data_IF_380019139774
#
_entry.id   IF_380019139774
#
_cell.length_a   1.000
_cell.length_b   1.000
_cell.length_c   1.000
_cell.angle_alpha   90.00
_cell.angle_beta   90.00
_cell.angle_gamma   90.00
#
_symmetry.space_group_name_H-M   'P 1'
#
loop_
_entity.id
_entity.type
_entity.pdbx_description
1 polymer ?
#
# COMPACT_ATOMS: atom_id res chain seq x y z
N UNK A 1 16.43 -4.48 -7.52
CA UNK A 1 15.78 -2.83 -7.94
C UNK A 1 15.76 -2.53 -6.72
N UNK A 2 16.24 -1.13 -6.27
CA UNK A 2 16.08 -0.36 -5.01
C UNK A 2 14.93 0.00 -4.69
N UNK A 3 14.48 0.08 -3.43
CA UNK A 3 13.41 -0.22 -2.92
C UNK A 3 12.21 0.80 -3.52
N UNK A 4 13.26 1.95 -3.40
CA UNK A 4 12.82 3.97 -3.36
C UNK A 4 12.29 4.32 -4.70
N UNK A 5 12.46 3.25 -5.66
CA UNK A 5 12.17 3.27 -7.21
C UNK A 5 11.15 2.31 -7.60
N UNK A 6 11.02 1.17 -6.66
CA UNK A 6 10.17 -0.02 -7.53
C UNK A 6 8.50 0.78 -8.07
N UNK A 7 8.05 1.17 -7.39
CA UNK A 7 6.74 1.48 -7.76
C UNK A 7 6.73 2.47 -9.32
N UNK A 8 7.81 3.72 -9.31
CA UNK A 8 7.77 4.25 -10.14
C UNK A 8 8.35 3.17 -11.98
N UNK A 9 9.30 2.29 -11.13
CA UNK A 9 9.05 1.09 -12.43
C UNK A 9 7.95 0.17 -12.89
N UNK A 10 7.37 -0.01 -11.52
CA UNK A 10 6.32 -0.60 -12.18
C UNK A 10 5.20 -0.05 -12.71
N UNK A 11 4.83 1.48 -12.39
CA UNK A 11 4.28 2.25 -13.37
C UNK A 11 4.92 2.51 -14.77
N UNK A 12 6.10 2.73 -14.45
CA UNK A 12 6.52 3.17 -16.31
C UNK A 12 6.83 2.17 -17.18
N UNK A 13 6.69 0.59 -16.33
CA UNK A 13 6.46 -0.97 -17.14
C UNK A 13 4.88 -0.79 -17.63
N UNK A 14 4.31 -0.61 -16.87
CA UNK A 14 3.01 -0.67 -17.58
C UNK A 14 2.26 0.00 -18.53
N UNK A 15 2.54 1.72 -18.20
CA UNK A 15 2.70 2.70 -19.61
C UNK A 15 3.63 1.94 -20.91
N UNK A 16 4.58 1.75 -20.15
CA UNK A 16 5.10 1.17 -21.62
C UNK A 16 4.63 -0.29 -22.45
N UNK A 17 4.11 -0.75 -21.94
CA UNK A 17 3.61 -1.71 -22.38
C UNK A 17 2.37 -1.44 -22.90
N UNK A 18 1.61 -0.88 -22.34
CA UNK A 18 0.31 0.08 -23.11
C UNK A 18 0.66 0.76 -24.39
N UNK A 19 1.29 1.76 -24.47
CA UNK A 19 2.29 2.44 -25.43
C UNK A 19 2.84 1.67 -26.46
N UNK A 20 3.49 0.32 -26.42
CA UNK A 20 3.99 -0.11 -27.20
C UNK A 20 2.78 -1.46 -28.28
N UNK A 21 1.81 -1.85 -27.25
CA UNK A 21 0.72 -2.64 -28.13
C UNK A 21 -0.32 -1.76 -28.70
N UNK A 22 -0.69 -0.07 -28.63
CA UNK A 22 -1.59 0.52 -28.86
C UNK A 22 -2.01 0.88 -30.50
N UNK A 23 -0.77 0.69 -31.04
CA UNK A 23 -0.48 0.84 -32.88
C UNK A 23 -0.92 -0.63 -33.08
N UNK A 24 -0.91 -1.55 -32.49
CA UNK A 24 -1.34 -3.04 -33.12
C UNK A 24 -2.35 -3.08 -32.47
N UNK A 25 -3.47 -2.88 -31.64
CA UNK A 25 -4.43 -3.01 -30.84
C UNK A 25 -5.18 -1.91 -31.67
N UNK A 26 -5.39 -1.00 -31.91
CA UNK A 26 -5.82 -0.25 -33.19
C UNK A 26 -6.25 -0.60 -34.48
N UNK A 27 -4.91 -1.28 -35.26
CA UNK A 27 -4.74 -1.74 -36.65
C UNK A 27 -5.77 -3.46 -36.33
N UNK A 28 -5.82 -4.27 -35.56
CA UNK A 28 -6.86 -5.36 -35.11
C UNK A 28 -8.46 -4.89 -34.73
N UNK A 29 -8.59 -3.30 -34.30
CA UNK A 29 -9.98 -3.48 -34.07
C UNK A 29 -10.23 -3.70 -32.32
N UNK A 30 -9.07 -3.81 -31.63
CA UNK A 30 -9.19 -4.87 -30.33
C UNK A 30 -9.34 -3.81 -29.29
N UNK A 31 -9.83 -3.96 -27.91
CA UNK A 31 -9.25 -3.25 -26.91
C UNK A 31 -7.72 -2.98 -26.50
N UNK A 32 -6.78 -2.39 -26.56
CA UNK A 32 -5.73 -1.96 -26.13
C UNK A 32 -5.70 -2.67 -24.78
N UNK A 33 -4.56 -3.45 -24.73
CA UNK A 33 -4.11 -4.66 -23.55
C UNK A 33 -3.28 -4.04 -22.45
N UNK A 34 -3.87 -4.48 -21.06
CA UNK A 34 -3.15 -3.81 -19.75
C UNK A 34 -2.50 -5.15 -19.38
N UNK A 35 -1.20 -3.94 -18.47
CA UNK A 35 -0.49 -5.07 -17.57
C UNK A 35 -0.77 -5.06 -16.12
N UNK A 36 -0.71 -6.21 -15.69
CA UNK A 36 -0.63 -6.23 -14.17
C UNK A 36 0.90 -6.29 -13.55
N UNK A 37 1.19 -6.19 -12.70
CA UNK A 37 2.75 -5.96 -11.88
C UNK A 37 2.79 -6.22 -11.06
N UNK A 38 3.49 -7.65 -10.70
CA UNK A 38 3.65 -7.93 -8.68
C UNK A 38 4.99 -7.58 -8.20
N UNK A 39 4.98 -6.76 -7.38
CA UNK A 39 5.67 -6.46 -6.87
C UNK A 39 6.17 -6.96 -5.31
N UNK A 40 7.65 -7.90 -5.05
CA UNK A 40 8.03 -8.56 -3.61
C UNK A 40 8.87 -7.87 -3.00
N UNK A 41 8.75 -7.56 -1.82
CA UNK A 41 9.43 -6.71 -1.07
C UNK A 41 9.89 -7.75 -0.20
N UNK A 42 10.88 -8.12 0.21
CA UNK A 42 11.40 -8.69 0.68
C UNK A 42 12.92 -8.53 1.45
N UNK A 43 13.32 -9.19 2.77
CA UNK A 43 14.51 -9.18 3.46
C UNK A 43 16.50 -9.48 2.09
N UNK A 44 17.31 -9.05 2.11
CA UNK A 44 17.97 -9.44 0.94
C UNK A 44 18.65 -11.14 1.27
N UNK A 45 18.56 -11.65 2.57
CA UNK A 45 19.14 -13.12 2.97
C UNK A 45 17.64 -14.00 2.53
N UNK A 46 17.13 -13.66 2.20
CA UNK A 46 15.34 -14.77 1.77
C UNK A 46 15.80 -15.59 0.97
N UNK A 47 15.70 -16.73 0.65
CA UNK A 47 15.98 -17.97 -0.10
C UNK A 47 15.06 -17.56 -1.37
N UNK A 48 15.88 -17.50 -2.58
CA UNK A 48 15.60 -17.48 -3.85
C UNK A 48 14.36 -18.01 -4.15
N UNK A 49 14.21 -19.10 -4.00
CA UNK A 49 12.52 -19.58 -4.12
C UNK A 49 11.49 -19.12 -3.65
N UNK A 50 11.49 -18.82 -2.30
CA UNK A 50 10.63 -17.97 -1.70
C UNK A 50 10.03 -16.96 -2.11
N UNK A 51 12.03 -15.99 -2.87
CA UNK A 51 11.18 -14.58 -3.34
C UNK A 51 10.44 -14.71 -4.58
N UNK A 52 10.60 -15.91 -5.36
CA UNK A 52 9.84 -16.47 -6.44
C UNK A 52 8.79 -16.48 -6.23
N UNK A 53 8.20 -17.25 -5.11
CA UNK A 53 6.78 -17.20 -4.79
C UNK A 53 6.68 -15.85 -4.45
N UNK A 54 6.95 -15.30 -3.77
CA UNK A 54 5.90 -13.91 -2.96
C UNK A 54 5.46 -13.12 -4.12
N UNK A 55 6.70 -13.73 -5.46
CA UNK A 55 6.55 -12.50 -6.54
C UNK A 55 5.36 -12.83 -7.25
N UNK A 56 5.46 -14.00 -7.05
CA UNK A 56 3.98 -15.12 -7.64
C UNK A 56 2.47 -14.61 -7.01
N UNK A 57 2.68 -14.70 -5.80
CA UNK A 57 1.80 -14.06 -5.02
C UNK A 57 1.38 -12.65 -5.06
N UNK A 58 2.60 -11.81 -5.22
CA UNK A 58 2.01 -10.62 -5.60
C UNK A 58 1.33 -10.67 -7.01
N UNK A 59 1.92 -10.81 -8.13
CA UNK A 59 1.51 -11.19 -9.12
C UNK A 59 -0.07 -11.98 -9.46
N UNK A 60 -0.34 -12.85 -8.59
CA UNK A 60 -1.83 -13.17 -8.48
C UNK A 60 -3.05 -11.59 -7.72
N UNK A 61 -1.98 -11.38 -6.71
CA UNK A 61 -2.69 -10.41 -6.25
C UNK A 61 -3.18 -9.14 -7.63
N UNK A 62 -2.44 -8.80 -8.34
CA UNK A 62 -2.48 -7.81 -9.42
C UNK A 62 -3.54 -8.32 -10.18
N UNK A 63 -3.88 -9.82 -10.57
CA UNK A 63 -4.64 -10.25 -11.70
C UNK A 63 -5.71 -10.16 -11.00
N UNK A 64 -6.02 -10.10 -9.35
CA UNK A 64 -6.78 -10.09 -8.34
C UNK A 64 -8.31 -11.77 -8.97
N UNK A 65 -7.24 -12.68 -8.92
CA UNK A 65 -8.17 -13.62 -8.91
C UNK A 65 -9.45 -14.30 -8.14
N UNK A 66 -9.61 -13.07 -7.66
CA UNK A 66 -11.02 -13.42 -6.43
C UNK A 66 -12.13 -12.34 -6.96
N UNK A 67 -11.46 -11.17 -7.60
CA UNK A 67 -12.33 -10.36 -7.95
C UNK A 67 -13.36 -10.76 -9.30
N UNK A 68 -14.31 -9.48 -9.39
CA UNK A 68 -15.50 -9.91 -10.37
C UNK A 68 -14.59 -9.79 -11.62
N UNK A 69 -15.30 -9.70 -13.03
CA UNK A 69 -14.30 -9.85 -14.17
C UNK A 69 -13.73 -8.80 -14.57
N UNK A 70 -14.82 -7.35 -14.27
CA UNK A 70 -14.40 -6.23 -14.82
C UNK A 70 -13.84 -5.64 -13.93
N UNK A 71 -13.54 -6.30 -12.38
CA UNK A 71 -12.44 -5.51 -11.73
C UNK A 71 -11.09 -5.78 -11.87
N UNK A 72 -10.69 -7.63 -12.41
CA UNK A 72 -9.52 -8.65 -12.91
C UNK A 72 -8.88 -7.40 -13.33
N UNK A 73 -7.47 -7.84 -12.97
CA UNK A 73 -6.18 -7.77 -14.15
C UNK A 73 -5.72 -6.10 -13.49
N UNK A 74 -5.28 -4.98 -14.46
CA UNK A 74 -4.36 -3.75 -14.51
C UNK A 74 -4.51 -3.42 -13.45
N UNK A 75 -3.89 -3.69 -12.70
CA UNK A 75 -2.95 -3.45 -10.95
C UNK A 75 -1.57 -4.05 -10.88
N UNK A 76 -1.73 -3.12 -9.80
CA UNK A 76 0.23 -3.46 -9.40
C UNK A 76 -0.56 -4.28 -8.06
N UNK A 77 0.05 -5.45 -7.57
CA UNK A 77 -0.24 -6.09 -6.19
C UNK A 77 1.68 -5.70 -5.82
N UNK A 78 1.34 -5.84 -4.82
CA UNK A 78 2.92 -5.40 -3.62
C UNK A 78 2.51 -6.22 -2.56
N UNK A 79 3.48 -7.34 -2.23
CA UNK A 79 3.90 -8.15 -1.07
C UNK A 79 4.99 -7.76 -0.65
N UNK A 80 4.48 -7.53 1.20
CA UNK A 80 5.75 -7.05 1.43
C UNK A 80 5.43 -8.49 2.75
N UNK A 81 7.55 -9.04 2.66
CA UNK A 81 7.22 -10.14 3.81
C UNK A 81 8.50 -9.82 4.10
N UNK A 82 9.52 -9.56 5.23
CA UNK A 82 10.38 -9.17 6.19
C UNK A 82 10.57 -10.03 7.19
N UNK A 83 11.70 -10.77 7.35
CA UNK A 83 11.91 -11.46 9.06
C UNK A 83 10.95 -12.30 9.68
N UNK A 84 10.75 -13.11 9.61
CA UNK A 84 9.69 -13.63 10.54
C UNK A 84 7.83 -12.43 10.78
N UNK A 85 8.24 -11.53 10.62
CA UNK A 85 6.95 -10.67 10.24
C UNK A 85 5.69 -11.67 9.57
N UNK A 86 4.30 -10.55 9.92
CA UNK A 86 3.08 -11.15 8.61
C UNK A 86 3.83 -10.27 7.73
N UNK A 87 3.63 -10.96 6.94
CA UNK A 87 3.54 -10.52 5.21
C UNK A 87 1.68 -9.73 5.20
N UNK A 88 2.51 -8.88 4.40
CA UNK A 88 1.44 -7.55 3.88
C UNK A 88 1.05 -7.96 2.65
N UNK A 89 0.19 -7.37 1.64
CA UNK A 89 -0.57 -7.45 0.65
C UNK A 89 -1.15 -6.09 -0.02
N UNK A 90 -0.91 -5.78 -0.64
CA UNK A 90 -2.24 -4.64 -1.23
C UNK A 90 -2.17 -4.87 -2.91
N UNK A 91 -3.13 -4.36 -3.17
CA UNK A 91 -3.61 -4.35 -4.88
C UNK A 91 -4.13 -2.64 -5.16
N UNK A 92 -3.52 -2.04 -6.31
CA UNK A 92 -4.07 -1.00 -6.66
C UNK A 92 -4.16 -0.96 -7.60
N UNK A 93 -5.11 -0.75 -8.49
CA UNK A 93 -5.95 -0.72 -9.62
C UNK A 93 -4.51 0.53 -10.37
N UNK A 94 -4.36 0.51 -11.95
CA UNK A 94 -3.91 1.44 -12.55
C UNK A 94 -4.98 2.41 -13.03
N UNK A 95 -6.44 1.97 -13.32
CA UNK A 95 -7.16 2.90 -13.55
C UNK A 95 -7.89 3.58 -11.94
N UNK A 96 -7.62 3.61 -11.00
CA UNK A 96 -8.47 4.22 -9.92
C UNK A 96 -6.95 5.35 -9.58
N UNK A 97 -7.02 6.57 -9.91
CA UNK A 97 -5.90 7.40 -10.12
C UNK A 97 -5.75 7.86 -8.61
N UNK A 98 -7.04 7.74 -7.78
CA UNK A 98 -7.22 8.24 -6.39
C UNK A 98 -6.66 6.67 -5.61
N UNK A 99 -6.56 6.04 -5.78
CA UNK A 99 -5.42 4.86 -4.98
C UNK A 99 -3.83 5.37 -5.14
N UNK A 100 -4.01 5.68 -6.81
CA UNK A 100 -2.47 5.82 -7.10
C UNK A 100 -2.38 6.63 -6.67
N UNK A 101 -2.60 8.27 -6.52
CA UNK A 101 -2.14 9.13 -6.05
C UNK A 101 -2.31 9.18 -4.37
N UNK A 102 -2.79 8.81 -3.90
CA UNK A 102 -2.74 8.33 -2.21
C UNK A 102 -1.44 7.63 -1.70
N UNK A 103 -1.55 6.39 -2.32
CA UNK A 103 -0.18 5.61 -2.18
C UNK A 103 1.10 6.93 -2.54
N UNK A 104 1.04 7.56 -3.58
CA UNK A 104 2.42 8.24 -3.89
C UNK A 104 2.67 9.71 -2.82
N UNK A 105 1.47 10.04 -2.32
CA UNK A 105 0.86 11.10 -1.00
C UNK A 105 1.64 10.48 0.16
N UNK A 106 1.32 9.32 0.69
CA UNK A 106 1.96 8.56 1.48
C UNK A 106 3.29 8.42 1.52
N UNK A 107 4.00 7.33 0.55
CA UNK A 107 5.15 7.57 -0.01
C UNK A 107 6.05 9.01 0.57
N UNK A 108 5.20 9.92 0.13
CA UNK A 108 5.86 11.82 0.34
C UNK A 108 5.89 11.99 1.29
N UNK A 109 4.75 11.64 1.89
CA UNK A 109 5.03 12.56 4.02
C UNK A 109 5.49 11.47 4.66
N UNK A 110 6.02 10.04 4.58
CA UNK A 110 6.73 9.25 5.17
C UNK A 110 8.04 10.06 4.51
N UNK A 111 8.38 10.18 3.50
CA UNK A 111 10.32 10.85 3.15
C UNK A 111 10.43 11.65 3.46
N UNK A 112 9.47 12.55 3.50
CA UNK A 112 9.37 14.08 4.74
C UNK A 112 9.23 14.11 5.52
N UNK A 113 8.85 13.06 6.82
CA UNK A 113 8.65 13.01 7.74
C UNK A 113 7.11 13.56 8.30
N UNK A 114 6.40 14.40 7.06
CA UNK A 114 5.34 14.69 8.00
C UNK A 114 4.32 13.81 8.29
N UNK A 115 4.19 12.61 7.96
CA UNK A 115 3.68 11.03 9.17
C UNK A 115 4.56 10.66 9.84
N UNK A 116 4.33 10.71 11.02
CA UNK A 116 4.79 9.72 12.09
C UNK A 116 4.75 8.47 12.09
N UNK A 117 5.80 7.74 11.84
CA UNK A 117 6.62 6.20 11.13
C UNK A 117 5.37 5.62 11.89
N UNK A 118 5.29 5.50 13.13
CA UNK A 118 4.19 4.63 14.32
C UNK A 118 2.86 4.24 13.77
N UNK A 119 2.21 5.48 12.99
CA UNK A 119 0.63 6.19 12.77
C UNK A 119 0.37 4.62 11.85
N UNK A 120 0.88 3.62 11.36
CA UNK A 120 -0.09 2.17 10.41
C UNK A 120 -0.12 2.02 11.40
N UNK A 121 1.28 1.17 12.31
CA UNK A 121 1.48 0.07 13.63
C UNK A 121 0.01 1.25 14.49
N UNK A 122 0.23 1.90 14.87
CA UNK A 122 -1.12 2.35 15.77
C UNK A 122 -2.25 2.03 15.46
N UNK A 123 -2.66 2.52 13.72
CA UNK A 123 -4.07 2.28 13.38
C UNK A 123 -4.46 0.59 13.98
N UNK A 124 -3.14 -0.79 13.49
CA UNK A 124 -3.01 -2.06 13.89
C UNK A 124 -3.58 -2.87 15.29
N UNK A 125 -3.06 -1.70 16.47
CA UNK A 125 -3.38 -1.49 17.42
C UNK A 125 -4.97 -1.51 18.05
N UNK A 126 -5.46 -0.09 16.86
CA UNK A 126 -7.22 -0.23 16.64
C UNK A 126 -7.66 -1.16 16.63
N UNK A 127 -7.36 -1.90 15.57
CA UNK A 127 -8.06 -2.83 14.43
C UNK A 127 -7.77 -4.59 15.23
N UNK A 128 -7.16 -4.54 16.29
CA UNK A 128 -6.55 -5.22 17.45
C UNK A 128 -7.80 -5.50 18.56
N UNK A 129 -7.61 -4.28 18.85
CA UNK A 129 -8.25 -3.51 20.29
C UNK A 129 -10.06 -3.89 20.20
N UNK A 130 -9.95 -3.57 18.52
CA UNK A 130 -11.50 -3.94 18.89
C UNK A 130 -12.24 -5.06 18.00
N UNK A 131 -11.35 -5.79 18.26
CA UNK A 131 -11.82 -6.97 17.34
C UNK A 131 -12.60 -8.08 18.14
N UNK A 132 -13.93 -7.30 18.65
CA UNK A 132 -14.76 -8.14 19.90
C UNK A 132 -15.95 -8.24 18.92
N UNK A 133 -17.07 -9.55 19.55
CA UNK A 133 -18.09 -9.54 18.74
C UNK A 133 -19.07 -8.63 19.02
N UNK A 134 -19.08 -7.89 17.67
CA UNK A 134 -20.62 -7.30 17.92
C UNK A 134 -20.76 -6.78 16.28
N UNK A 135 -21.68 -5.75 15.90
CA UNK A 135 -22.13 -5.61 14.25
C UNK A 135 -21.17 -4.77 13.92
N UNK A 136 -20.66 -5.37 12.54
CA UNK A 136 -19.69 -4.59 11.64
C UNK A 136 -20.31 -3.25 11.47
N UNK A 137 -21.52 -2.39 11.79
CA UNK A 137 -21.40 -1.24 11.13
C UNK A 137 -20.88 0.15 12.66
N UNK A 138 -21.19 -1.00 14.02
CA UNK A 138 -20.80 -0.10 15.11
C UNK A 138 -19.43 -0.05 15.13
N UNK A 139 -18.40 -1.38 14.78
CA UNK A 139 -17.05 -1.39 14.50
C UNK A 139 -16.40 -0.71 13.95
N UNK A 140 -17.18 -0.14 12.11
CA UNK A 140 -16.54 0.76 11.64
C UNK A 140 -16.84 2.13 12.50
N UNK A 141 -17.78 2.61 12.71
CA UNK A 141 -17.75 3.64 14.26
C UNK A 141 -17.07 3.95 14.73
N UNK A 142 -16.63 2.92 15.86
CA UNK A 142 -16.06 2.45 16.87
C UNK A 142 -14.37 2.99 16.30
N UNK A 143 -13.98 2.48 15.18
CA UNK A 143 -12.54 2.13 14.53
C UNK A 143 -12.30 3.87 13.98
N UNK A 144 -13.62 4.33 13.23
CA UNK A 144 -13.56 5.82 13.14
C UNK A 144 -13.03 6.73 13.85
N UNK A 145 -14.21 6.56 15.18
CA UNK A 145 -13.95 7.55 16.42
C UNK A 145 -12.66 7.15 16.75
N UNK A 146 -11.89 5.88 16.66
CA UNK A 146 -10.43 6.05 17.52
C UNK A 146 -9.53 6.51 16.49
N UNK A 147 -9.48 6.64 15.33
CA UNK A 147 -8.50 6.87 14.36
C UNK A 147 -8.44 8.36 14.46
N UNK A 148 -9.86 8.74 14.50
CA UNK A 148 -9.89 10.71 14.86
C UNK A 148 -9.33 10.77 16.00
N UNK A 149 -9.39 9.87 16.86
CA UNK A 149 -8.69 10.31 18.53
C UNK A 149 -7.01 10.33 18.55
N UNK A 150 -6.74 9.14 17.59
CA UNK A 150 -5.38 9.31 17.48
C UNK A 150 -4.66 9.86 16.80
N UNK A 151 -5.03 10.36 15.09
CA UNK A 151 -4.43 11.30 14.72
C UNK A 151 -4.35 13.01 15.24
N UNK A 152 -5.39 13.24 16.33
CA UNK A 152 -5.48 14.27 17.03
C UNK A 152 -4.29 14.39 17.96
N UNK A 153 -3.87 13.09 18.62
CA UNK A 153 -2.61 13.00 19.45
C UNK A 153 -1.48 12.89 18.68
N UNK A 154 -1.44 12.42 17.42
CA UNK A 154 0.30 11.67 16.94
C UNK A 154 0.50 13.18 16.72
N UNK A 155 2.14 12.48 17.29
CA UNK A 155 2.96 13.86 16.37
C UNK A 155 3.67 13.56 15.45
N UNK A 156 4.34 14.09 14.63
CA UNK A 156 5.69 14.55 13.59
C UNK A 156 6.73 13.83 14.54
N UNK A 157 8.07 13.19 13.93
CA UNK A 157 9.12 13.10 14.19
C UNK A 157 9.53 14.73 15.15
N UNK A 158 9.24 15.41 14.69
CA UNK A 158 9.36 17.16 15.06
C UNK A 158 8.91 17.56 15.91
N UNK A 159 7.93 16.91 16.93
CA UNK A 159 6.72 17.11 17.77
C UNK A 159 5.60 18.26 17.15
N UNK A 160 5.87 18.59 16.34
CA UNK A 160 3.95 19.28 15.36
C UNK A 160 2.84 18.28 15.57
N UNK A 161 2.13 18.62 15.26
CA UNK A 161 0.82 17.82 15.23
C UNK A 161 0.84 17.72 13.53
N UNK A 162 -0.35 16.37 13.34
CA UNK A 162 -0.18 16.26 11.89
C UNK A 162 -1.41 17.21 10.71
N UNK A 163 -0.38 17.59 9.43
CA UNK A 163 -1.48 18.50 8.93
C UNK A 163 -2.67 17.77 9.03
N UNK A 164 -3.61 19.00 8.98
CA UNK A 164 -4.88 18.99 8.89
C UNK A 164 -5.50 17.74 7.40
N UNK A 165 -4.84 18.39 6.58
CA UNK A 165 -4.66 17.90 4.94
C UNK A 165 -4.87 16.12 4.83
N UNK A 166 -3.87 15.83 5.09
CA UNK A 166 -3.25 14.48 5.37
C UNK A 166 -4.36 13.96 6.60
N UNK A 167 -4.68 14.15 7.84
CA UNK A 167 -5.73 13.48 8.76
C UNK A 167 -7.12 13.73 7.92
N UNK A 168 -7.76 14.48 6.85
CA UNK A 168 -8.77 14.34 6.06
C UNK A 168 -8.15 13.21 5.16
N UNK A 169 -7.16 13.14 4.48
CA UNK A 169 -6.77 12.40 3.36
C UNK A 169 -6.95 10.81 3.85
N UNK A 170 -6.12 10.46 5.49
CA UNK A 170 -6.20 9.19 5.57
C UNK A 170 -7.96 8.94 6.01
N UNK A 171 -8.79 9.76 6.62
CA UNK A 171 -10.26 9.65 6.80
C UNK A 171 -10.80 9.05 5.65
N UNK A 172 -10.29 9.90 4.34
CA UNK A 172 -11.15 10.04 3.51
C UNK A 172 -10.77 8.24 2.85
N UNK A 173 -9.51 7.86 2.40
CA UNK A 173 -8.61 6.91 2.27
C UNK A 173 -9.11 5.45 3.20
N UNK A 174 -10.09 5.88 4.08
CA UNK A 174 -10.74 4.96 4.92
C UNK A 174 -11.49 4.42 4.81
N UNK A 175 -12.76 5.73 4.17
CA UNK A 175 -13.86 5.80 4.00
C UNK A 175 -13.75 4.91 2.28
N UNK A 176 -13.00 5.31 2.40
CA UNK A 176 -12.65 4.71 0.49
C UNK A 176 -12.99 2.79 0.42
N UNK A 177 -11.77 2.34 1.42
CA UNK A 177 -11.78 1.28 1.64
C UNK A 177 -12.28 0.44 2.31
N UNK A 178 -13.17 1.17 3.29
CA UNK A 178 -14.14 0.52 4.51
C UNK A 178 -13.55 -0.61 5.53
N UNK A 179 -12.00 -0.39 5.37
CA UNK A 179 -11.44 -1.65 6.17
C UNK A 179 -9.79 -1.05 6.80
N UNK A 180 -9.96 -0.71 8.03
CA UNK A 180 -8.85 -0.28 8.24
C UNK A 180 -7.38 -0.61 8.50
N UNK A 181 -7.80 -2.42 8.32
CA UNK A 181 -6.35 -3.33 8.13
C UNK A 181 -6.01 -2.66 6.84
N UNK A 182 -6.62 -2.71 5.87
CA UNK A 182 -6.33 -2.57 4.11
C UNK A 182 -5.66 -1.15 4.36
N UNK A 183 -6.19 -0.04 5.00
CA UNK A 183 -5.53 1.03 4.74
C UNK A 183 -3.71 0.93 6.21
N UNK A 184 -4.04 0.23 7.36
CA UNK A 184 -2.82 -0.14 7.99
C UNK A 184 -1.35 -0.50 6.90
N UNK A 185 -1.95 -1.87 6.21
CA UNK A 185 -1.12 -2.52 5.48
C UNK A 185 -0.76 -1.48 4.22
N UNK A 186 -1.36 -0.32 3.13
CA UNK A 186 -1.33 0.72 2.54
C UNK A 186 0.11 1.45 3.03
N UNK A 187 -0.69 2.07 4.44
CA UNK A 187 0.55 2.88 4.78
C UNK A 187 1.98 2.53 5.24
N UNK A 188 1.80 0.74 5.99
CA UNK A 188 3.41 0.52 6.08
C UNK A 188 3.78 0.05 4.30
N UNK A 189 3.19 -0.24 3.74
CA UNK A 189 4.35 -0.32 2.85
C UNK A 189 4.44 0.64 1.81
N UNK A 190 3.26 2.05 2.04
CA UNK A 190 3.96 3.35 1.63
C UNK A 190 5.06 3.96 2.29
N UNK A 191 5.32 3.81 3.69
CA UNK A 191 6.54 3.61 4.23
C UNK A 191 8.08 2.74 3.95
N UNK A 192 7.34 1.58 3.92
CA UNK A 192 8.74 0.27 3.47
C UNK A 192 9.62 1.46 2.00
N UNK A 193 8.39 1.86 1.07
CA UNK A 193 8.99 2.63 -0.43
C UNK A 193 9.25 3.71 0.00
N UNK A 194 9.28 4.37 0.69
CA UNK A 194 9.97 5.89 1.24
C UNK A 194 11.46 5.55 1.29
N UNK A 195 11.74 4.60 1.70
CA UNK A 195 12.69 3.94 2.58
C UNK A 195 14.07 4.57 1.59
N UNK A 196 14.92 5.72 1.85
CA UNK A 196 16.29 5.82 0.58
C UNK A 196 17.81 5.30 1.50
N UNK A 197 17.88 4.98 2.70
CA UNK A 197 18.90 4.34 3.11
C UNK A 197 18.50 3.03 4.27
N UNK A 198 19.39 2.59 4.41
CA UNK A 198 20.26 1.41 5.53
C UNK A 198 19.68 2.17 6.49
N UNK A 199 19.54 3.39 7.06
CA UNK A 199 19.56 4.05 8.38
C UNK A 199 17.84 4.17 8.87
N UNK A 200 17.41 4.52 7.37
CA UNK A 200 16.14 4.63 7.74
C UNK A 200 14.81 2.98 7.70
N UNK A 201 15.42 1.91 7.09
CA UNK A 201 15.35 0.49 7.65
C UNK A 201 15.54 0.40 9.20
N UNK A 202 16.72 0.60 9.58
CA UNK A 202 16.86 0.17 11.02
C UNK A 202 16.85 0.81 11.83
N UNK A 203 15.89 2.22 11.77
CA UNK A 203 15.14 2.54 12.72
C UNK A 203 13.55 1.25 12.68
N UNK A 204 13.40 0.84 11.68
CA UNK A 204 12.49 -0.17 11.64
C UNK A 204 12.11 -0.91 12.49
N UNK A 205 13.17 -1.91 12.97
CA UNK A 205 13.83 -2.77 14.31
C UNK A 205 13.79 -2.27 14.98
N UNK A 206 13.63 -0.98 15.60
CA UNK A 206 13.37 -0.76 17.31
C UNK A 206 12.25 0.10 17.24
N UNK A 207 10.69 -0.80 16.81
CA UNK A 207 9.93 -0.46 16.95
C UNK A 207 9.16 -2.26 17.12
N UNK A 208 9.73 -3.44 16.88
CA UNK A 208 9.15 -4.27 17.28
C UNK A 208 10.17 -4.98 18.41
#
# INVERSE_FOLDING_TARGET
MPLNHAYACADALQKAFQQSLAAVATKLGAQTPTLSVGLAIVHLMTPLANIRQLAQTAESIAKGDGESDDQRRNALGITLSLRSGITRSIRLRWDDDGAQQALVNWINAFSQKTLPSRIAYDMQEIVIRTHFPTDDAQLQNIRQAELGRMLKQAKTMDGQDIQKELQIALTNRLDQLGDMQKLADELIIARWLAAKTSTDILMENRHD
#
